data_IF_709831456701
#
_entry.id   IF_709831456701
#
_cell.length_a   1.000
_cell.length_b   1.000
_cell.length_c   1.000
_cell.angle_alpha   90.00
_cell.angle_beta   90.00
_cell.angle_gamma   90.00
#
_symmetry.space_group_name_H-M   'P 1'
#
loop_
_entity.id
_entity.type
_entity.pdbx_description
1 polymer ?
#
# COMPACT_ATOMS: atom_id res chain seq x y z
N UNK A 1 -8.55 26.66 -8.59
CA UNK A 1 -7.10 27.15 -8.11
C UNK A 1 -6.33 25.82 -7.56
N UNK A 2 -7.02 24.94 -6.92
CA UNK A 2 -6.67 23.42 -6.14
C UNK A 2 -6.59 22.68 -7.39
N UNK A 3 -7.35 22.05 -8.61
CA UNK A 3 -7.41 21.61 -9.70
C UNK A 3 -6.16 21.52 -10.68
N UNK A 4 -5.92 22.65 -10.49
CA UNK A 4 -4.34 23.47 -11.53
C UNK A 4 -3.42 23.23 -10.72
N UNK A 5 -3.12 22.76 -9.38
CA UNK A 5 -1.85 22.68 -9.01
C UNK A 5 -1.69 21.72 -8.98
N UNK A 6 -2.51 20.34 -8.79
CA UNK A 6 -2.68 19.11 -9.14
C UNK A 6 -2.16 18.56 -10.55
N UNK A 7 -2.93 19.35 -11.53
CA UNK A 7 -2.26 19.20 -13.09
C UNK A 7 -0.63 19.64 -13.45
N UNK A 8 -0.18 21.12 -12.80
CA UNK A 8 0.62 21.33 -12.39
C UNK A 8 2.10 20.58 -11.58
N UNK A 9 1.77 19.78 -11.06
CA UNK A 9 2.40 18.85 -10.19
C UNK A 9 2.77 17.77 -11.21
N UNK A 10 1.59 17.05 -11.75
CA UNK A 10 1.68 16.13 -13.06
C UNK A 10 2.38 16.70 -13.83
N UNK A 11 2.35 17.32 -14.66
CA UNK A 11 3.29 18.09 -15.74
C UNK A 11 4.59 18.45 -15.25
N UNK A 12 5.02 19.12 -14.09
CA UNK A 12 6.60 18.97 -14.11
C UNK A 12 7.20 17.80 -13.67
N UNK A 13 6.46 16.75 -12.47
CA UNK A 13 6.82 15.44 -12.89
C UNK A 13 7.11 15.12 -14.16
N UNK A 14 6.70 15.37 -14.98
CA UNK A 14 6.69 14.28 -16.57
C UNK A 14 7.71 15.02 -17.32
N UNK A 15 8.10 16.64 -16.61
CA UNK A 15 9.29 17.29 -17.78
C UNK A 15 10.61 16.63 -17.27
N UNK A 16 10.71 15.82 -16.48
CA UNK A 16 11.99 15.15 -15.74
C UNK A 16 12.60 13.81 -16.50
N UNK A 17 12.00 13.47 -17.58
CA UNK A 17 11.96 12.28 -17.81
C UNK A 17 13.42 11.88 -19.04
N UNK A 18 14.29 11.92 -18.41
CA UNK A 18 15.67 11.94 -18.46
C UNK A 18 16.64 11.26 -17.05
N UNK A 19 16.75 10.15 -16.99
CA UNK A 19 17.84 10.21 -15.91
C UNK A 19 17.25 10.52 -14.37
N UNK A 20 15.77 10.61 -13.87
CA UNK A 20 15.09 11.39 -12.53
C UNK A 20 15.45 9.82 -11.65
N UNK A 21 16.03 10.47 -10.38
CA UNK A 21 15.65 9.86 -9.40
C UNK A 21 14.54 10.06 -8.84
N UNK A 22 13.63 9.13 -8.54
CA UNK A 22 12.45 9.60 -8.42
C UNK A 22 12.15 9.93 -6.64
N UNK A 23 11.44 11.09 -6.63
CA UNK A 23 11.63 11.28 -4.91
C UNK A 23 10.69 10.35 -4.45
N UNK A 24 10.88 9.33 -4.01
CA UNK A 24 9.91 8.45 -3.38
C UNK A 24 9.23 9.29 -1.85
N UNK A 25 10.13 10.00 -1.26
CA UNK A 25 9.19 10.85 -0.10
C UNK A 25 8.38 11.70 -0.48
N UNK A 26 8.35 12.49 -1.71
CA UNK A 26 7.21 13.64 -2.29
C UNK A 26 6.29 12.40 -2.56
N UNK A 27 6.38 11.25 -3.11
CA UNK A 27 5.40 10.43 -3.55
C UNK A 27 4.42 9.90 -2.38
N UNK A 28 5.07 9.85 -1.09
CA UNK A 28 4.87 8.91 0.15
C UNK A 28 4.11 9.93 1.02
N UNK A 29 4.75 11.88 0.77
CA UNK A 29 3.71 12.56 1.40
C UNK A 29 2.83 12.92 0.52
N UNK A 30 2.57 12.61 -0.51
CA UNK A 30 1.29 12.94 -1.76
C UNK A 30 0.36 12.24 -1.33
N UNK A 31 0.21 10.78 -0.12
CA UNK A 31 -0.44 10.32 0.08
C UNK A 31 -1.94 11.18 0.89
N UNK A 32 -3.38 11.06 1.03
CA UNK A 32 -3.83 12.05 1.32
C UNK A 32 -3.90 11.64 3.17
N UNK A 33 -4.07 12.19 4.21
CA UNK A 33 -4.44 11.62 5.37
C UNK A 33 -5.35 10.71 6.03
N UNK A 34 -5.35 9.82 6.42
CA UNK A 34 -6.12 8.77 6.68
C UNK A 34 -7.39 9.02 7.06
N UNK A 35 -9.23 9.07 7.03
CA UNK A 35 -9.88 9.99 7.46
C UNK A 35 -10.37 9.20 8.82
N UNK A 36 -11.01 10.81 9.42
CA UNK A 36 -11.30 10.23 10.95
C UNK A 36 -12.20 9.27 11.07
N UNK A 37 -12.99 9.20 9.93
CA UNK A 37 -14.37 8.42 10.24
C UNK A 37 -14.72 6.50 9.32
N UNK A 38 -13.39 6.20 9.52
CA UNK A 38 -13.13 5.14 8.84
C UNK A 38 -13.88 4.02 9.13
N UNK A 39 -14.94 3.84 10.93
CA UNK A 39 -15.48 2.89 11.09
C UNK A 39 -16.93 3.51 10.61
N UNK A 40 -17.21 4.33 10.09
CA UNK A 40 -18.75 4.73 10.19
C UNK A 40 -19.38 5.47 8.79
N UNK A 41 -17.93 5.58 8.16
CA UNK A 41 -18.15 6.45 6.61
C UNK A 41 -19.71 5.88 6.18
N UNK A 42 -20.19 6.56 5.34
CA UNK A 42 -21.29 6.49 3.90
C UNK A 42 -20.58 6.19 2.77
N UNK A 43 -21.53 5.28 2.63
CA UNK A 43 -20.95 5.04 0.78
C UNK A 43 -20.35 6.27 0.04
N UNK A 44 -21.12 7.21 0.18
CA UNK A 44 -20.54 8.72 -0.84
C UNK A 44 -19.04 8.73 -0.28
N UNK A 45 -18.95 8.64 1.08
CA UNK A 45 -17.55 9.06 2.01
C UNK A 45 -16.05 8.27 1.38
N UNK A 46 -16.49 6.80 1.33
CA UNK A 46 -16.09 6.04 0.53
C UNK A 46 -15.59 6.24 -0.87
N UNK A 47 -16.51 6.44 -1.60
CA UNK A 47 -16.21 6.79 -3.11
C UNK A 47 -15.23 7.94 -3.15
N UNK A 48 -15.58 9.31 -2.40
CA UNK A 48 -14.49 10.08 -2.07
C UNK A 48 -13.56 10.39 -2.06
N UNK A 49 -13.02 9.17 -1.01
CA UNK A 49 -11.49 8.88 -0.84
C UNK A 49 -10.87 7.67 -1.84
N UNK A 50 -11.72 6.65 -2.54
CA UNK A 50 -10.94 6.64 -4.11
C UNK A 50 -10.63 7.45 -5.03
N UNK A 51 -11.54 8.74 -5.24
CA UNK A 51 -11.01 8.98 -5.66
C UNK A 51 -9.92 10.10 -5.18
N UNK A 52 -9.82 10.80 -4.30
CA UNK A 52 -8.37 10.68 -3.60
C UNK A 52 -7.18 9.50 -4.04
N UNK A 53 -7.18 8.61 -4.22
CA UNK A 53 -6.23 7.79 -4.40
C UNK A 53 -5.96 7.39 -5.63
N UNK A 54 -7.24 7.76 -6.51
CA UNK A 54 -6.70 7.92 -7.86
C UNK A 54 -5.57 8.19 -8.89
N UNK A 55 -5.01 9.43 -8.70
CA UNK A 55 -3.75 10.31 -9.03
C UNK A 55 -2.62 9.75 -8.73
N UNK A 56 -2.61 9.17 -7.53
CA UNK A 56 -1.22 8.40 -6.83
C UNK A 56 -1.52 6.94 -8.09
N UNK A 57 -2.61 6.31 -8.01
CA UNK A 57 -2.44 5.13 -8.59
C UNK A 57 -1.96 5.07 -9.95
N UNK A 58 -2.75 6.21 -10.97
CA UNK A 58 -1.82 6.79 -12.00
C UNK A 58 -0.63 6.83 -12.39
N UNK A 59 0.00 7.94 -11.41
CA UNK A 59 1.34 7.86 -11.22
C UNK A 59 2.17 6.78 -10.43
N UNK A 60 1.62 5.83 -9.81
CA UNK A 60 2.47 4.38 -9.89
C UNK A 60 2.59 3.50 -10.81
N UNK A 61 1.00 3.85 -11.76
CA UNK A 61 1.31 2.99 -13.25
C UNK A 61 2.36 3.59 -13.93
N UNK A 62 2.80 5.08 -14.01
CA UNK A 62 3.78 5.40 -15.17
C UNK A 62 4.76 4.78 -14.65
N UNK A 63 5.38 5.15 -13.26
CA UNK A 63 6.91 4.38 -12.62
C UNK A 63 6.88 3.29 -12.91
N UNK A 64 5.72 2.67 -12.85
CA UNK A 64 5.63 0.68 -13.17
C UNK A 64 6.40 0.66 -14.93
N UNK A 65 5.39 1.55 -15.61
CA UNK A 65 5.72 1.41 -17.08
C UNK A 65 7.78 2.25 -17.74
N UNK A 66 7.49 3.57 -16.80
CA UNK A 66 8.72 3.38 -17.06
C UNK A 66 10.06 2.60 -16.11
N UNK A 67 9.83 2.02 -14.99
CA UNK A 67 10.49 1.08 -15.03
C UNK A 67 10.86 -0.58 -15.63
N UNK A 68 9.72 -0.59 -16.34
CA UNK A 68 9.72 -1.56 -17.09
C UNK A 68 10.51 -1.62 -18.17
N UNK A 69 10.49 -0.40 -19.14
CA UNK A 69 11.07 -0.01 -20.17
C UNK A 69 12.57 0.40 -19.76
N UNK A 70 13.43 0.85 -18.88
CA UNK A 70 14.42 0.59 -18.06
C UNK A 70 14.94 -0.72 -17.81
N UNK A 71 14.30 -1.44 -17.19
CA UNK A 71 14.69 -3.25 -16.90
C UNK A 71 15.11 -3.26 -18.30
N UNK A 72 14.23 -3.88 -19.34
CA UNK A 72 13.78 -3.77 -20.87
C UNK A 72 15.43 -3.41 -21.55
N UNK A 73 15.47 -1.92 -21.31
CA UNK A 73 16.54 -1.24 -22.08
C UNK A 73 18.29 -1.91 -21.24
N UNK A 74 18.40 -2.24 -19.66
CA UNK A 74 19.58 -3.07 -19.18
C UNK A 74 19.48 -4.43 -19.25
N UNK A 75 18.22 -5.51 -19.82
CA UNK A 75 18.27 -6.72 -20.17
C UNK A 75 19.08 -6.92 -21.29
N UNK A 76 19.31 -5.70 -22.28
CA UNK A 76 19.18 -5.73 -23.80
C UNK A 76 21.00 -5.60 -24.01
N UNK A 77 21.55 -4.83 -22.46
CA UNK A 77 23.25 -4.78 -22.75
C UNK A 77 23.67 -5.50 -22.30
N UNK A 78 24.85 -5.98 -22.78
CA UNK A 78 26.04 -6.60 -22.67
C UNK A 78 26.33 -7.18 -21.16
N UNK A 79 26.81 -7.90 -19.99
CA UNK A 79 26.82 -8.11 -18.95
C UNK A 79 28.80 -8.02 -18.92
N UNK A 80 29.10 -6.75 -18.69
CA UNK A 80 30.10 -6.14 -18.77
C UNK A 80 31.51 -6.98 -17.97
N UNK A 81 31.00 -8.21 -17.24
CA UNK A 81 31.57 -9.28 -16.52
C UNK A 81 32.53 -10.24 -17.28
N UNK A 82 33.72 -10.65 -17.38
CA UNK A 82 34.66 -11.55 -17.55
C UNK A 82 34.48 -12.53 -16.38
N UNK A 83 34.54 -13.77 -16.72
CA UNK A 83 34.35 -15.07 -16.40
C UNK A 83 35.52 -14.72 -14.56
N UNK A 84 36.91 -13.92 -14.95
CA UNK A 84 37.80 -13.51 -13.35
C UNK A 84 37.37 -12.67 -12.29
N UNK A 85 35.65 -12.01 -13.46
CA UNK A 85 35.28 -10.79 -12.13
C UNK A 85 34.02 -11.16 -11.60
N UNK A 86 33.63 -12.39 -11.54
CA UNK A 86 32.73 -12.92 -10.92
C UNK A 86 32.72 -12.75 -9.31
N UNK A 87 33.69 -12.90 -8.60
CA UNK A 87 33.50 -13.19 -7.43
C UNK A 87 33.29 -11.54 -6.93
N UNK A 88 33.40 -10.60 -7.90
CA UNK A 88 32.92 -9.37 -7.40
C UNK A 88 31.61 -8.72 -7.53
N UNK A 89 31.00 -9.63 -8.40
CA UNK A 89 29.72 -9.47 -8.72
C UNK A 89 29.02 -10.15 -7.71
N UNK A 90 29.18 -11.59 -6.64
CA UNK A 90 28.99 -11.99 -5.98
C UNK A 90 29.27 -11.15 -5.22
N UNK A 91 30.06 -10.62 -4.47
CA UNK A 91 30.10 -9.43 -2.81
C UNK A 91 29.09 -8.70 -3.18
N UNK A 92 29.22 -7.80 -4.60
CA UNK A 92 28.03 -7.03 -4.87
C UNK A 92 26.80 -7.29 -4.62
N UNK A 93 26.23 -7.97 -5.15
CA UNK A 93 24.89 -9.44 -4.67
C UNK A 93 24.49 -9.40 -2.93
N UNK A 94 26.03 -9.73 -2.44
CA UNK A 94 25.90 -10.34 -1.01
C UNK A 94 26.02 -8.96 -0.20
N UNK A 95 25.72 -7.79 -0.43
CA UNK A 95 26.47 -6.24 0.35
C UNK A 95 24.70 -5.89 -0.66
N UNK A 96 23.93 -6.15 -1.49
CA UNK A 96 22.86 -5.24 -1.77
C UNK A 96 22.04 -6.59 -0.72
N UNK A 97 21.86 -7.52 -0.95
CA UNK A 97 21.36 -8.66 0.43
C UNK A 97 21.02 -8.17 1.75
N UNK A 98 22.15 -7.74 2.28
CA UNK A 98 22.56 -7.24 2.97
C UNK A 98 21.92 -5.88 3.67
N UNK A 99 21.38 -5.06 2.43
CA UNK A 99 20.64 -3.86 2.78
C UNK A 99 19.22 -4.27 2.56
N UNK A 100 19.12 -4.91 1.63
CA UNK A 100 17.74 -5.44 1.63
C UNK A 100 17.03 -6.24 3.09
N UNK A 101 17.80 -7.17 3.37
CA UNK A 101 17.79 -7.14 4.77
C UNK A 101 17.41 -6.40 5.35
N UNK A 102 17.78 -5.08 5.60
CA UNK A 102 17.81 -4.21 6.62
C UNK A 102 16.23 -3.71 6.54
N UNK A 103 16.27 -3.60 5.20
CA UNK A 103 14.73 -2.81 4.79
C UNK A 103 13.51 -4.34 5.10
N UNK A 104 14.05 -5.01 5.17
CA UNK A 104 12.58 -6.30 5.29
C UNK A 104 13.00 -6.30 6.89
N UNK A 105 13.71 -5.89 7.82
CA UNK A 105 13.76 -5.79 9.37
C UNK A 105 13.07 -4.59 9.65
N UNK A 106 12.67 -3.57 9.28
CA UNK A 106 11.96 -2.68 9.41
C UNK A 106 10.11 -2.77 8.76
N UNK A 107 10.05 -3.32 7.49
CA UNK A 107 9.07 -3.34 7.24
C UNK A 107 8.09 -4.65 7.46
N UNK A 108 8.30 -5.61 7.50
CA UNK A 108 7.83 -6.85 7.48
C UNK A 108 7.18 -6.91 8.88
N UNK A 109 7.63 -6.36 9.92
CA UNK A 109 6.31 -6.68 11.56
C UNK A 109 5.44 -5.82 10.79
N UNK A 110 5.47 -4.57 10.20
CA UNK A 110 4.05 -4.19 9.76
C UNK A 110 3.12 -4.68 8.91
N UNK A 111 3.84 -5.47 7.66
CA UNK A 111 3.36 -6.44 6.84
C UNK A 111 2.42 -7.15 7.29
N UNK A 112 3.15 -8.31 8.70
CA UNK A 112 2.59 -9.15 9.17
C UNK A 112 1.60 -9.16 9.88
N UNK A 113 1.68 -7.32 11.03
CA UNK A 113 0.47 -6.97 11.61
C UNK A 113 -0.35 -6.78 10.69
N UNK A 114 -0.53 -5.84 9.55
CA UNK A 114 -1.75 -6.43 8.23
C UNK A 114 -2.30 -7.39 7.74
N UNK A 115 -1.82 -8.53 8.13
CA UNK A 115 -2.23 -9.78 7.81
C UNK A 115 -2.80 -10.17 8.75
N UNK A 116 -2.00 -10.25 10.26
CA UNK A 116 -3.02 -10.72 11.13
C UNK A 116 -4.43 -9.98 11.62
N UNK A 117 -4.24 -8.91 11.11
CA UNK A 117 -5.81 -8.02 11.14
C UNK A 117 -6.79 -7.96 10.14
N UNK A 118 -6.55 -9.04 8.89
CA UNK A 118 -7.10 -8.97 7.56
C UNK A 118 -7.08 -11.04 8.26
N UNK A 119 -6.38 -11.42 8.87
CA UNK A 119 -6.76 -12.89 8.95
C UNK A 119 -8.29 -12.94 10.25
N UNK A 120 -7.88 -11.91 11.43
CA UNK A 120 -8.89 -11.54 12.43
C UNK A 120 -10.08 -11.29 11.83
N UNK A 121 -9.99 -10.20 11.10
CA UNK A 121 -11.54 -9.50 10.24
C UNK A 121 -12.23 -10.86 9.93
N UNK A 122 -11.34 -11.44 8.73
CA UNK A 122 -12.33 -13.08 8.15
C UNK A 122 -12.94 -13.79 9.71
N UNK A 123 -12.30 -14.18 10.48
CA UNK A 123 -12.78 -14.58 11.54
C UNK A 123 -14.05 -14.09 12.02
N UNK A 124 -13.52 -12.88 12.35
CA UNK A 124 -14.97 -11.80 12.78
C UNK A 124 -16.21 -11.82 12.41
N UNK A 125 -16.27 -11.83 10.45
CA UNK A 125 -16.84 -11.94 9.76
C UNK A 125 -18.14 -12.99 9.98
N UNK A 126 -17.12 -14.38 10.40
CA UNK A 126 -17.87 -15.70 10.46
C UNK A 126 -18.62 -15.58 11.81
N UNK A 127 -17.67 -14.88 12.72
CA UNK A 127 -18.86 -15.07 14.46
C UNK A 127 -19.62 -13.52 14.27
N UNK A 128 -19.82 -12.72 13.20
CA UNK A 128 -21.28 -11.89 13.45
C UNK A 128 -22.31 -12.29 12.67
N UNK A 129 -22.54 -13.63 12.00
CA UNK A 129 -23.72 -13.99 11.69
C UNK A 129 -24.21 -14.99 13.07
N UNK A 130 -22.81 -15.01 13.95
CA UNK A 130 -23.56 -15.93 15.21
C UNK A 130 -24.54 -15.04 16.65
N UNK A 131 -23.77 -14.15 16.75
CA UNK A 131 -24.13 -13.00 17.69
C UNK A 131 -25.84 -12.38 18.15
N UNK A 132 -26.29 -12.58 19.25
CA UNK A 132 -27.79 -11.84 19.03
C UNK A 132 -27.69 -10.39 19.07
N UNK A 133 -28.95 -9.68 19.20
CA UNK A 133 -28.83 -8.06 18.78
C UNK A 133 -28.88 -7.29 17.66
N UNK A 134 -28.57 -6.33 17.90
CA UNK A 134 -28.78 -5.60 16.12
C UNK A 134 -27.94 -5.63 15.75
N UNK A 135 -27.23 -6.09 13.58
CA UNK A 135 -26.22 -5.94 13.11
C UNK A 135 -25.44 -5.09 13.36
N UNK A 136 -26.16 -4.12 13.63
CA UNK A 136 -25.45 -2.69 13.48
C UNK A 136 -24.30 -2.56 14.62
N UNK A 137 -24.99 -2.81 15.69
CA UNK A 137 -24.55 -2.97 17.29
C UNK A 137 -22.92 -4.22 17.24
N UNK A 138 -23.48 -4.94 16.79
CA UNK A 138 -22.65 -6.26 16.72
C UNK A 138 -21.59 -5.86 15.60
N UNK A 139 -21.76 -5.41 14.40
CA UNK A 139 -20.60 -4.96 13.63
C UNK A 139 -19.77 -3.39 13.88
N UNK A 140 -20.16 -2.53 14.72
CA UNK A 140 -19.70 -1.80 15.63
C UNK A 140 -18.77 -1.93 16.49
N UNK A 141 -19.11 -3.05 17.42
CA UNK A 141 -18.39 -3.91 18.44
C UNK A 141 -17.04 -4.41 17.72
N UNK A 142 -17.47 -5.44 16.85
CA UNK A 142 -16.22 -6.27 16.11
C UNK A 142 -15.15 -5.24 15.41
N UNK A 143 -15.92 -3.88 14.57
CA UNK A 143 -15.00 -3.61 13.96
C UNK A 143 -14.41 -2.41 14.30
N UNK A 144 -14.71 -2.02 15.62
CA UNK A 144 -14.12 -0.75 16.15
C UNK A 144 -12.34 -1.22 16.28
N UNK A 145 -12.41 -2.87 17.30
CA UNK A 145 -11.46 -2.74 17.49
C UNK A 145 -10.30 -2.96 15.94
N UNK A 146 -10.90 -3.79 15.34
CA UNK A 146 -9.75 -3.97 14.33
C UNK A 146 -9.54 -2.31 13.17
N UNK A 147 -10.72 -1.57 13.37
CA UNK A 147 -10.12 -0.16 12.76
C UNK A 147 -9.43 0.53 13.24
N UNK A 148 -9.19 0.79 14.43
CA UNK A 148 -8.02 1.30 15.64
C UNK A 148 -6.87 0.71 15.54
N UNK A 149 -6.86 -0.94 15.21
CA UNK A 149 -5.35 -1.81 15.08
C UNK A 149 -4.98 -1.11 13.51
N UNK A 150 -6.08 -0.95 12.47
CA UNK A 150 -5.57 -0.57 11.24
C UNK A 150 -4.87 0.72 10.89
N UNK A 151 -5.92 1.78 11.75
CA UNK A 151 -5.07 2.84 11.65
C UNK A 151 -4.37 3.40 12.29
N UNK A 152 -3.71 2.55 13.27
CA UNK A 152 -2.27 2.54 14.03
C UNK A 152 -1.41 1.94 13.06
N UNK A 153 -1.57 0.67 12.59
CA UNK A 153 -0.88 0.26 11.39
C UNK A 153 -0.62 0.95 10.64
N UNK A 154 -1.39 1.80 9.52
CA UNK A 154 -1.09 2.18 8.53
C UNK A 154 -0.11 3.77 9.14
N UNK A 155 -0.90 4.46 10.17
CA UNK A 155 0.44 5.73 10.41
C UNK A 155 1.73 5.33 11.20
N UNK A 156 2.25 3.62 11.49
CA UNK A 156 3.49 3.18 11.16
C UNK A 156 3.91 3.19 9.93
N UNK A 157 3.37 2.00 8.93
CA UNK A 157 3.58 2.14 7.65
C UNK A 157 3.89 3.46 7.49
N UNK A 158 3.39 4.34 7.14
CA UNK A 158 3.61 5.75 6.54
C UNK A 158 5.29 6.03 7.11
N UNK A 159 5.50 6.27 8.43
CA UNK A 159 6.12 6.43 9.44
C UNK A 159 7.60 5.89 9.18
N UNK A 160 7.67 4.68 9.05
CA UNK A 160 8.89 3.36 8.88
C UNK A 160 9.11 3.73 7.22
N UNK A 161 7.86 3.55 6.45
CA UNK A 161 8.17 4.06 4.99
C UNK A 161 9.03 5.24 4.72
N UNK A 162 8.59 6.65 5.25
CA UNK A 162 9.33 7.86 5.17
C UNK A 162 11.06 7.63 5.48
N UNK A 163 10.99 6.86 6.70
CA UNK A 163 12.64 6.50 7.06
C UNK A 163 13.04 5.54 6.46
N UNK A 164 12.99 4.79 5.66
CA UNK A 164 13.70 4.02 4.63
C UNK A 164 13.76 4.28 3.52
N UNK A 165 13.19 5.53 2.89
CA UNK A 165 13.28 6.23 1.95
C UNK A 165 15.26 6.13 1.12
N UNK A 166 15.91 6.52 2.18
CA UNK A 166 17.02 7.00 1.76
C UNK A 166 17.93 5.34 1.73
N UNK A 167 17.06 4.41 2.61
CA UNK A 167 18.13 3.01 2.21
C UNK A 167 17.35 2.51 0.43
N UNK A 168 15.86 2.36 0.69
CA UNK A 168 15.20 2.44 -0.96
C UNK A 168 16.11 2.73 -2.07
N UNK A 169 16.37 4.11 -1.76
CA UNK A 169 16.87 4.64 -3.15
C UNK A 169 18.32 4.23 -3.23
N UNK A 170 19.44 4.02 -2.31
CA UNK A 170 20.85 2.63 -2.37
C UNK A 170 20.44 1.65 -2.81
N UNK A 171 19.37 1.17 -2.73
CA UNK A 171 19.00 -0.24 -3.21
C UNK A 171 18.34 -0.23 -4.65
N UNK A 172 17.55 0.77 -4.78
CA UNK A 172 17.09 0.92 -6.45
C UNK A 172 18.92 1.43 -7.30
N UNK A 173 18.87 2.26 -6.76
CA UNK A 173 20.29 2.77 -7.94
C UNK A 173 22.13 1.75 -7.48
N UNK A 174 21.52 0.70 -6.81
CA UNK A 174 22.92 0.00 -6.51
C UNK A 174 23.63 -1.02 -7.91
N UNK A 175 25.02 -0.31 -7.70
CA UNK A 175 25.75 -0.94 -9.24
C UNK A 175 27.33 -0.90 -8.65
N UNK A 176 27.53 -2.19 -9.67
CA UNK A 176 29.10 -2.89 -9.40
C UNK A 176 29.75 -2.27 -10.77
N UNK A 177 30.18 -1.03 -10.81
CA UNK A 177 31.46 -0.99 -11.90
C UNK A 177 30.63 -0.14 -12.57
N UNK A 178 29.24 0.17 -12.30
CA UNK A 178 28.02 0.88 -12.91
C UNK A 178 27.52 -0.44 -14.32
N UNK A 179 27.51 -1.19 -13.21
CA UNK A 179 26.54 -2.47 -13.83
C UNK A 179 25.46 -2.12 -12.71
N UNK A 180 24.08 -2.45 -13.28
CA UNK A 180 23.38 -2.00 -12.33
C UNK A 180 23.16 -3.75 -11.17
N UNK A 181 23.07 -4.01 -10.37
CA UNK A 181 23.13 -4.85 -9.50
C UNK A 181 21.50 -5.20 -9.34
N UNK A 182 19.99 -3.89 -8.73
CA UNK A 182 19.21 -4.10 -8.51
C UNK A 182 18.16 -3.85 -9.97
N UNK A 183 17.19 -4.33 -10.01
CA UNK A 183 16.04 -4.42 -11.02
C UNK A 183 15.67 -2.53 -11.08
N UNK A 184 15.69 -1.88 -9.81
CA UNK A 184 14.95 -0.39 -9.37
C UNK A 184 13.96 -0.52 -9.07
N UNK A 185 12.72 -1.73 -8.85
CA UNK A 185 12.03 -2.20 -8.46
C UNK A 185 11.24 -1.85 -6.77
N UNK A 186 12.43 -1.90 -5.53
CA UNK A 186 12.24 -1.39 -4.64
C UNK A 186 11.10 -0.23 -3.58
N UNK A 187 11.37 0.56 -4.84
CA UNK A 187 10.46 1.89 -4.06
C UNK A 187 9.65 2.18 -5.12
N UNK A 188 8.92 1.43 -5.93
CA UNK A 188 7.87 1.00 -6.58
C UNK A 188 7.26 -0.20 -5.28
N UNK A 189 7.65 -0.73 -5.22
CA UNK A 189 6.93 -2.29 -4.15
C UNK A 189 6.80 -1.38 -3.43
N UNK A 190 7.16 -0.79 -2.58
CA UNK A 190 7.01 0.13 -1.30
C UNK A 190 5.75 1.08 -1.35
N UNK A 191 5.59 2.38 -2.17
CA UNK A 191 4.88 2.74 -2.72
C UNK A 191 3.49 2.12 -2.55
N UNK A 192 3.35 0.99 -4.00
CA UNK A 192 2.50 0.20 -4.05
C UNK A 192 2.10 -0.66 -2.57
N UNK A 193 2.67 -1.29 -1.53
CA UNK A 193 1.96 -1.64 -0.60
C UNK A 193 1.52 -0.50 0.44
N UNK A 194 1.93 0.50 0.72
CA UNK A 194 1.28 2.08 0.71
C UNK A 194 -0.40 2.06 0.62
N UNK A 195 -0.04 2.57 -1.03
CA UNK A 195 -1.44 2.08 -1.72
C UNK A 195 -2.64 1.56 -1.85
N UNK A 196 -2.21 -0.37 -1.62
CA UNK A 196 -2.66 -1.09 -1.18
C UNK A 196 -3.46 -1.03 0.30
N UNK A 197 -2.68 -0.88 1.08
CA UNK A 197 -3.14 -0.68 2.52
C UNK A 197 -3.96 0.57 2.80
N UNK A 198 -4.22 1.84 1.81
CA UNK A 198 -4.68 2.88 1.98
C UNK A 198 -5.94 2.98 1.33
N UNK A 199 -5.96 1.81 0.08
CA UNK A 199 -7.35 1.29 -0.25
C UNK A 199 -8.56 0.64 0.41
N UNK A 200 -7.39 0.17 1.78
CA UNK A 200 -7.97 -0.48 2.84
C UNK A 200 -8.49 0.23 4.15
N UNK A 201 -8.44 1.77 4.02
CA UNK A 201 -8.84 2.25 4.68
C UNK A 201 -10.19 1.88 5.47
N UNK A 202 -11.24 1.73 4.91
CA UNK A 202 -12.48 1.39 5.35
C UNK A 202 -12.74 -0.21 5.34
N UNK A 203 -12.09 -1.03 4.89
CA UNK A 203 -12.31 -2.34 5.25
C UNK A 203 -12.87 -2.82 6.74
N UNK A 204 -12.81 -2.18 7.46
CA UNK A 204 -13.13 -2.21 8.99
C UNK A 204 -14.53 -1.52 9.17
N UNK A 205 -15.15 -1.06 8.51
CA UNK A 205 -16.38 -0.13 8.25
C UNK A 205 -17.60 -0.97 8.71
N UNK A 206 -18.18 -0.08 10.17
CA UNK A 206 -19.05 -0.65 10.22
C UNK A 206 -21.22 0.43 9.97
N UNK A 207 -20.47 0.66 8.70
CA UNK A 207 -21.69 1.36 8.30
C UNK A 207 -22.20 2.67 8.89
N UNK A 208 -23.32 3.21 8.67
CA UNK A 208 -23.96 4.12 9.26
C UNK A 208 -24.80 4.29 9.88
N UNK A 209 -25.35 2.67 10.09
CA UNK A 209 -26.75 2.16 10.70
C UNK A 209 -27.85 2.49 9.76
N UNK A 210 -27.75 3.19 8.58
CA UNK A 210 -28.76 3.45 7.84
C UNK A 210 -28.54 2.58 6.81
N UNK A 211 -27.82 1.72 6.21
CA UNK A 211 -27.70 1.15 4.96
C UNK A 211 -27.81 -0.50 5.68
N UNK A 212 -28.82 -0.84 5.11
CA UNK A 212 -29.60 -2.34 4.83
C UNK A 212 -28.31 -2.93 4.18
N UNK A 213 -27.10 -4.04 4.65
CA UNK A 213 -26.46 -4.83 3.89
C UNK A 213 -27.10 -6.36 3.85
N UNK A 214 -26.85 -6.77 2.64
CA UNK A 214 -27.26 -8.50 2.87
C UNK A 214 -27.31 -9.27 3.75
N UNK A 215 -26.11 -9.28 4.67
CA UNK A 215 -26.10 -9.56 5.82
C UNK A 215 -27.49 -9.10 7.09
N UNK A 216 -27.88 -8.04 6.88
CA UNK A 216 -29.51 -7.24 7.81
C UNK A 216 -30.33 -7.61 7.25
N UNK A 217 -30.23 -7.79 5.94
CA UNK A 217 -31.66 -8.62 5.07
C UNK A 217 -31.35 -10.17 5.47
N UNK A 218 -30.53 -10.77 5.16
CA UNK A 218 -31.03 -12.18 5.48
C UNK A 218 -31.27 -12.16 7.10
N UNK A 219 -30.64 -11.73 7.82
CA UNK A 219 -31.24 -11.76 9.36
C UNK A 219 -32.31 -11.33 9.67
N UNK A 220 -32.71 -10.20 8.72
CA UNK A 220 -34.10 -9.56 8.77
C UNK A 220 -35.33 -10.81 8.35
N UNK A 221 -35.33 -11.19 7.43
CA UNK A 221 -36.02 -12.40 7.02
C UNK A 221 -35.70 -13.78 7.49
N UNK A 222 -34.49 -13.74 8.07
CA UNK A 222 -34.73 -14.87 8.84
C UNK A 222 -35.84 -14.76 10.66
N UNK A 223 -35.60 -13.33 10.49
CA UNK A 223 -36.89 -12.67 11.92
C UNK A 223 -38.10 -13.24 11.38
N UNK A 224 -38.26 -12.78 10.09
CA UNK A 224 -39.70 -12.59 9.51
C UNK A 224 -39.92 -13.91 9.18
N UNK A 225 -39.29 -15.04 8.69
CA UNK A 225 -39.71 -15.91 8.25
C UNK A 225 -39.24 -17.54 8.67
N UNK A 226 -38.31 -17.12 10.02
CA UNK A 226 -38.14 -18.24 10.89
C UNK A 226 -39.11 -18.58 11.77
N UNK A 227 -39.46 -20.21 11.66
CA UNK A 227 -40.43 -20.69 12.17
C UNK A 227 -39.77 -20.80 13.83
N UNK A 228 -40.34 -20.05 14.44
CA UNK A 228 -40.80 -20.44 15.82
C UNK A 228 -42.05 -21.01 16.46
#
# INVERSE_FOLDING_TARGET
MKALFVFFSILLISMQVYGQKYDYLEILRSYPPLPDNTLTASKAEKERWLEKLKPINELLWELEREQKKEQKRRENQPIPFELENMDKLDDAHEEWEKLYQQLADITMPIQMEEMEILNQNRQDQERLLEMSGSVYENRLKVQKGLDERNRKNLQEMRVAFEEVVPLVEKLDNFTCDGYPISSGTVGLSLLRDMYTSMMRAYSYNAGTGEEMDTIDAIRELNRMFGRE
#
